data_IF_298528280371
#
_entry.id   IF_298528280371
#
_cell.length_a   1.000
_cell.length_b   1.000
_cell.length_c   1.000
_cell.angle_alpha   90.00
_cell.angle_beta   90.00
_cell.angle_gamma   90.00
#
_symmetry.space_group_name_H-M   'P 1'
#
loop_
_entity.id
_entity.type
_entity.pdbx_description
1 polymer ?
#
# COMPACT_ATOMS: atom_id res chain seq x y z
N UNK A 1 -2.91 24.59 -6.44
CA UNK A 1 -3.20 25.03 -5.15
C UNK A 1 -2.38 24.39 -3.93
N UNK A 2 -1.87 25.27 -3.43
CA UNK A 2 -0.50 24.64 -2.50
C UNK A 2 -1.63 24.70 -1.29
N UNK A 3 -1.45 23.02 -0.70
CA UNK A 3 -2.24 23.25 -0.23
C UNK A 3 -1.51 23.16 1.37
N UNK A 4 -1.41 24.24 1.75
CA UNK A 4 0.40 24.18 3.24
C UNK A 4 -0.38 24.86 4.23
N UNK A 5 -1.71 24.01 4.65
CA UNK A 5 -2.40 23.86 5.72
C UNK A 5 -3.11 23.15 6.15
N UNK A 6 -3.30 22.40 7.31
CA UNK A 6 -4.33 21.47 7.62
C UNK A 6 -5.55 21.29 7.47
N UNK A 7 -6.68 20.78 6.67
CA UNK A 7 -8.23 21.18 6.46
C UNK A 7 -8.40 21.26 8.15
N UNK A 8 -8.99 22.32 8.08
CA UNK A 8 -9.81 22.27 9.25
C UNK A 8 -11.34 21.51 9.31
N UNK A 9 -12.34 20.93 10.42
CA UNK A 9 -13.15 20.47 10.17
C UNK A 9 -12.55 18.75 10.03
N UNK A 10 -14.01 17.96 9.98
CA UNK A 10 -14.09 16.45 9.98
C UNK A 10 -12.71 15.93 9.42
N UNK A 11 -12.36 16.08 8.20
CA UNK A 11 -11.42 15.79 7.17
C UNK A 11 -9.92 15.96 8.16
N UNK A 12 -9.66 17.12 8.62
CA UNK A 12 -8.58 17.43 9.09
C UNK A 12 -8.21 16.47 10.57
N UNK A 13 -9.02 15.52 11.16
CA UNK A 13 -8.82 14.53 12.33
C UNK A 13 -8.38 13.50 12.00
N UNK A 14 -7.20 13.29 12.42
CA UNK A 14 -6.53 11.79 12.54
C UNK A 14 -7.92 10.75 13.17
N UNK A 15 -7.56 9.53 12.51
CA UNK A 15 -8.60 8.46 12.54
C UNK A 15 -8.85 8.40 13.83
N UNK A 16 -8.01 8.30 15.27
CA UNK A 16 -8.42 8.35 16.41
C UNK A 16 -9.41 9.00 16.80
N UNK A 17 -8.78 10.40 16.50
CA UNK A 17 -9.79 11.57 17.30
C UNK A 17 -10.96 11.57 16.48
N UNK A 18 -11.07 11.32 15.03
CA UNK A 18 -12.52 10.80 14.56
C UNK A 18 -13.05 9.90 15.50
N UNK A 19 -12.86 8.48 15.31
CA UNK A 19 -13.36 7.90 16.14
C UNK A 19 -14.13 7.97 17.56
N UNK A 20 -13.27 8.84 18.39
CA UNK A 20 -13.88 9.56 19.82
C UNK A 20 -14.93 10.69 19.48
N UNK A 21 -15.08 11.30 18.45
CA UNK A 21 -16.04 12.01 18.25
C UNK A 21 -17.17 11.36 17.46
N UNK A 22 -17.02 10.55 16.88
CA UNK A 22 -18.22 9.80 16.59
C UNK A 22 -18.52 8.46 17.69
N UNK A 23 -17.70 8.25 18.21
CA UNK A 23 -18.07 7.62 19.95
C UNK A 23 -19.30 8.95 20.37
N UNK A 24 -18.32 9.57 20.69
CA UNK A 24 -19.36 10.64 21.07
C UNK A 24 -20.50 11.36 20.82
N UNK A 25 -20.65 10.87 19.64
CA UNK A 25 -22.05 11.93 18.95
C UNK A 25 -21.49 12.87 18.20
N UNK A 26 -20.39 13.58 18.36
CA UNK A 26 -20.47 14.66 18.26
C UNK A 26 -20.06 15.13 16.27
N UNK A 27 -19.96 14.48 15.58
CA UNK A 27 -19.95 13.43 14.17
C UNK A 27 -20.85 12.40 14.01
N UNK A 28 -21.18 12.75 13.02
CA UNK A 28 -22.04 11.16 12.29
C UNK A 28 -20.98 10.22 11.22
N UNK A 29 -21.18 9.18 11.18
CA UNK A 29 -20.64 8.49 10.12
C UNK A 29 -20.57 9.10 8.81
N UNK A 30 -22.04 9.21 8.67
CA UNK A 30 -22.64 9.88 7.20
C UNK A 30 -21.84 11.22 6.75
N UNK A 31 -21.73 12.81 8.07
CA UNK A 31 -21.24 13.43 7.64
C UNK A 31 -19.70 13.71 7.62
N UNK A 32 -18.58 12.68 8.24
CA UNK A 32 -17.48 12.19 8.50
C UNK A 32 -17.05 11.51 6.48
N UNK A 33 -17.60 10.56 6.43
CA UNK A 33 -18.11 9.86 4.85
C UNK A 33 -18.19 11.16 4.13
N UNK A 34 -19.13 11.64 3.98
CA UNK A 34 -19.65 12.58 3.00
C UNK A 34 -18.53 14.09 3.06
N UNK A 35 -18.09 14.35 4.10
CA UNK A 35 -16.39 15.45 3.67
C UNK A 35 -15.39 14.52 2.95
N UNK A 36 -15.26 13.56 3.65
CA UNK A 36 -14.02 13.07 2.95
C UNK A 36 -14.49 12.28 1.24
N UNK A 37 -15.44 12.42 0.71
CA UNK A 37 -16.03 11.87 -0.53
C UNK A 37 -16.23 13.43 -1.30
N UNK A 38 -16.25 14.76 -0.84
CA UNK A 38 -16.55 16.09 -1.54
C UNK A 38 -14.98 16.42 -1.02
N UNK A 39 -14.26 16.09 0.04
CA UNK A 39 -12.57 16.29 -0.17
C UNK A 39 -11.69 15.31 -1.66
N UNK A 40 -12.14 14.44 -1.89
CA UNK A 40 -11.80 13.32 -2.90
C UNK A 40 -12.31 14.21 -4.22
N UNK A 41 -13.55 14.35 -4.47
CA UNK A 41 -13.87 15.78 -5.82
C UNK A 41 -13.06 16.43 -5.48
N UNK A 42 -13.04 17.22 -5.00
CA UNK A 42 -12.81 18.65 -5.05
C UNK A 42 -11.02 18.38 -4.77
N UNK A 43 -10.13 17.60 -5.18
CA UNK A 43 -8.33 17.58 -5.10
C UNK A 43 -8.12 16.39 -5.96
N UNK A 44 -9.03 15.62 -6.58
CA UNK A 44 -8.35 14.03 -7.00
C UNK A 44 -8.14 14.46 -8.59
N UNK A 45 -8.93 15.53 -9.14
CA UNK A 45 -9.61 15.60 -10.30
C UNK A 45 -10.15 14.74 -11.33
N UNK A 46 -10.69 14.92 -12.63
CA UNK A 46 -12.11 14.64 -13.58
C UNK A 46 -11.41 13.14 -13.82
N UNK A 47 -12.03 12.00 -13.57
CA UNK A 47 -11.90 10.55 -14.38
C UNK A 47 -11.37 10.58 -15.25
N UNK A 48 -11.00 10.06 -16.14
CA UNK A 48 -10.42 10.01 -17.53
C UNK A 48 -10.46 8.97 -17.90
N UNK A 49 -10.70 8.34 -19.30
CA UNK A 49 -10.89 7.59 -20.31
C UNK A 49 -9.40 6.65 -20.12
N UNK A 50 -9.13 5.17 -19.74
CA UNK A 50 -8.23 4.52 -19.73
C UNK A 50 -7.66 4.89 -20.99
N UNK A 51 -6.24 4.81 -20.91
CA UNK A 51 -4.93 5.47 -21.07
C UNK A 51 -4.30 6.53 -21.52
N UNK A 52 -5.56 7.83 -21.56
CA UNK A 52 -4.93 9.14 -21.01
C UNK A 52 -4.39 9.41 -20.28
N UNK A 53 -2.82 9.08 -20.53
CA UNK A 53 -2.26 9.34 -19.40
C UNK A 53 -1.94 11.11 -19.06
N UNK A 54 -2.74 12.30 -19.43
CA UNK A 54 -3.05 13.36 -19.34
C UNK A 54 -4.05 13.82 -17.46
N UNK A 55 -4.71 12.33 -17.63
CA UNK A 55 -4.75 12.41 -15.97
C UNK A 55 -4.07 13.24 -15.12
N UNK A 56 -4.37 13.26 -13.80
CA UNK A 56 -3.58 14.03 -12.65
C UNK A 56 -3.21 14.92 -12.72
N UNK A 57 -3.15 15.65 -14.28
CA UNK A 57 -2.56 17.18 -14.37
C UNK A 57 -3.02 17.96 -13.65
N UNK A 58 -4.64 18.25 -13.57
CA UNK A 58 -5.09 19.02 -12.99
C UNK A 58 -5.46 18.72 -11.42
N UNK A 59 -5.02 17.41 -10.73
CA UNK A 59 -5.56 16.41 -9.27
C UNK A 59 -4.34 15.88 -9.06
N UNK A 60 -4.64 15.00 -7.66
CA UNK A 60 -3.69 14.09 -7.30
C UNK A 60 -4.06 12.98 -7.91
N UNK A 61 -4.91 12.53 -8.05
CA UNK A 61 -5.08 11.19 -8.61
C UNK A 61 -5.04 9.90 -7.84
N UNK A 62 -5.36 10.13 -6.63
CA UNK A 62 -5.09 8.85 -5.72
C UNK A 62 -6.11 7.74 -5.99
N UNK A 63 -7.01 7.95 -6.15
CA UNK A 63 -8.33 7.21 -6.46
C UNK A 63 -8.33 6.65 -8.11
N UNK A 64 -8.46 5.11 -8.46
CA UNK A 64 -8.73 4.42 -9.55
C UNK A 64 -10.87 4.75 -9.88
N UNK A 65 -11.36 4.39 -8.74
CA UNK A 65 -12.81 4.25 -8.08
C UNK A 65 -13.01 4.59 -7.21
N UNK A 66 -14.35 5.25 -6.85
CA UNK A 66 -14.87 6.08 -5.93
C UNK A 66 -16.20 5.33 -5.28
N UNK A 67 -16.54 4.94 -4.35
CA UNK A 67 -17.70 4.20 -3.94
C UNK A 67 -18.57 4.70 -2.89
N UNK A 68 -18.97 5.84 -3.36
CA UNK A 68 -20.07 6.85 -2.41
C UNK A 68 -20.65 5.81 -2.05
N UNK A 69 -21.96 5.36 -2.81
CA UNK A 69 -23.26 4.59 -2.74
C UNK A 69 -22.81 3.55 -1.45
N UNK A 70 -21.74 2.45 -1.13
CA UNK A 70 -21.81 1.72 -0.43
C UNK A 70 -20.98 2.05 1.03
N UNK A 71 -20.21 3.56 0.62
CA UNK A 71 -19.40 3.84 1.57
C UNK A 71 -20.46 4.64 2.59
N UNK A 72 -21.53 5.50 2.29
CA UNK A 72 -22.52 6.03 2.84
C UNK A 72 -23.57 5.62 3.04
N UNK A 73 -23.73 3.98 2.72
CA UNK A 73 -25.05 2.96 3.47
C UNK A 73 -24.23 2.54 4.75
N UNK A 74 -23.37 1.92 4.14
CA UNK A 74 -22.28 1.97 5.53
C UNK A 74 -21.63 2.86 6.74
N UNK A 75 -22.24 3.77 6.33
CA UNK A 75 -21.76 5.23 7.41
C UNK A 75 -23.32 5.05 7.91
N UNK A 76 -24.29 5.19 7.38
CA UNK A 76 -25.88 5.10 8.02
C UNK A 76 -26.04 4.05 8.55
N UNK A 77 -25.77 2.70 8.57
CA UNK A 77 -25.74 1.64 9.45
C UNK A 77 -25.32 1.84 10.10
N UNK A 78 -23.93 2.43 10.64
CA UNK A 78 -23.35 2.16 11.93
C UNK A 78 -24.22 3.29 12.97
N UNK A 79 -24.41 4.80 12.10
CA UNK A 79 -25.19 5.78 13.13
C UNK A 79 -26.06 5.09 13.45
N UNK A 80 -27.14 4.50 12.53
CA UNK A 80 -28.59 3.75 13.31
C UNK A 80 -28.18 2.68 14.37
N UNK A 81 -26.84 1.96 14.17
CA UNK A 81 -26.42 1.02 15.46
C UNK A 81 -25.67 1.65 16.31
N UNK A 82 -25.70 3.02 16.32
CA UNK A 82 -24.92 3.60 17.71
C UNK A 82 -26.22 4.19 18.62
N UNK A 83 -27.45 4.87 17.53
CA UNK A 83 -28.28 5.36 17.87
C UNK A 83 -29.35 4.31 18.87
N UNK A 84 -29.45 3.23 18.36
CA UNK A 84 -29.67 1.92 19.70
C UNK A 84 -28.68 1.62 20.53
N UNK A 85 -27.60 2.01 20.25
CA UNK A 85 -26.72 1.81 22.06
C UNK A 85 -25.79 0.37 21.61
N UNK A 86 -25.89 0.36 20.40
CA UNK A 86 -25.00 -1.17 20.01
C UNK A 86 -23.76 -0.97 20.80
N UNK A 87 -23.11 -1.55 21.05
CA UNK A 87 -21.73 -1.64 21.29
C UNK A 87 -20.62 -2.39 19.49
N UNK A 88 -19.45 -1.02 19.16
CA UNK A 88 -19.51 -0.99 18.36
C UNK A 88 -18.05 -1.33 17.98
N UNK A 89 -17.25 -1.42 16.87
CA UNK A 89 -15.69 -1.48 17.10
C UNK A 89 -15.30 0.05 17.14
N UNK A 90 -14.07 -0.40 17.53
CA UNK A 90 -13.15 1.18 17.77
C UNK A 90 -12.80 1.99 16.37
N UNK A 91 -13.16 1.78 15.26
CA UNK A 91 -13.15 2.60 14.12
C UNK A 91 -14.10 2.17 13.47
N UNK A 92 -15.34 1.81 14.27
CA UNK A 92 -16.63 1.94 12.91
C UNK A 92 -17.36 3.38 13.15
N UNK A 93 -17.04 2.98 11.73
CA UNK A 93 -17.48 4.81 10.61
C UNK A 93 -16.66 5.10 10.45
N UNK A 94 -15.31 5.23 10.60
CA UNK A 94 -14.27 5.96 10.25
C UNK A 94 -13.82 5.67 8.47
N UNK A 95 -13.94 6.44 7.97
CA UNK A 95 -13.83 5.93 6.76
C UNK A 95 -12.28 5.53 6.07
N UNK A 96 -12.25 4.73 4.90
CA UNK A 96 -10.89 3.74 4.71
C UNK A 96 -10.58 3.91 2.91
N UNK A 97 -9.58 4.32 2.79
CA UNK A 97 -9.02 4.44 1.17
C UNK A 97 -8.29 2.64 0.86
N UNK A 98 -8.57 1.85 0.06
CA UNK A 98 -7.61 0.20 -0.30
C UNK A 98 -7.17 0.51 -1.12
N UNK A 99 -5.79 0.40 -1.34
CA UNK A 99 -5.28 0.34 -3.08
C UNK A 99 -5.68 -1.20 -3.71
N UNK A 100 -5.88 -0.87 -4.95
CA UNK A 100 -6.87 -1.71 -6.00
C UNK A 100 -5.44 -2.44 -6.31
N UNK A 101 -4.55 -3.32 -5.66
CA UNK A 101 -4.39 -4.98 -5.42
C UNK A 101 -4.91 -5.68 -4.45
N UNK A 102 -5.73 -4.95 -3.75
CA UNK A 102 -6.78 -5.77 -2.56
C UNK A 102 -7.94 -5.76 -3.05
N UNK A 103 -8.20 -6.91 -3.39
CA UNK A 103 -9.86 -7.40 -4.06
C UNK A 103 -11.01 -7.45 -3.05
N UNK A 104 -11.70 -6.72 -3.69
CA UNK A 104 -13.15 -5.90 -2.65
C UNK A 104 -14.14 -6.40 -3.55
N UNK A 105 -14.98 -7.53 -2.91
CA UNK A 105 -16.08 -7.62 -3.40
C UNK A 105 -17.35 -6.50 -3.75
N UNK A 106 -17.81 -6.46 -5.12
CA UNK A 106 -18.67 -5.50 -5.69
C UNK A 106 -17.73 -4.18 -5.82
N UNK A 107 -16.44 -4.15 -5.66
CA UNK A 107 -15.59 -3.10 -5.88
C UNK A 107 -14.95 -3.47 -7.37
N UNK A 108 -14.84 -2.79 -8.61
CA UNK A 108 -13.47 -3.06 -9.19
C UNK A 108 -12.00 -3.35 -8.84
N UNK A 109 -11.34 -4.36 -9.12
CA UNK A 109 -10.03 -4.35 -8.94
C UNK A 109 -9.31 -4.87 -10.35
N UNK A 110 -8.10 -3.51 -10.25
CA UNK A 110 -7.10 -3.92 -11.75
C UNK A 110 -5.88 -3.60 -11.36
N UNK A 111 -5.73 -3.44 -10.61
CA UNK A 111 -4.10 -3.75 -10.06
C UNK A 111 -2.97 -2.58 -10.84
N UNK A 112 -4.02 -1.40 -11.17
CA UNK A 112 -3.67 0.08 -12.10
C UNK A 112 -3.03 -0.76 -13.91
N UNK A 113 -3.59 -1.94 -14.14
CA UNK A 113 -3.47 -3.03 -15.46
C UNK A 113 -5.05 -2.87 -16.18
N UNK A 114 -4.62 -2.64 -17.55
CA UNK A 114 -5.42 -3.04 -18.36
C UNK A 114 -5.62 -4.64 -18.20
N UNK A 115 -5.26 -5.19 -17.96
CA UNK A 115 -5.39 -6.44 -17.65
C UNK A 115 -6.41 -7.20 -16.97
N UNK A 116 -6.94 -6.44 -16.20
CA UNK A 116 -8.04 -6.63 -15.44
C UNK A 116 -8.77 -5.24 -14.67
N UNK A 117 -9.18 -4.79 -15.70
CA UNK A 117 -10.18 -3.49 -16.15
C UNK A 117 -11.29 -4.11 -16.84
N UNK A 118 -11.96 -3.46 -15.62
CA UNK A 118 -13.53 -4.23 -16.03
C UNK A 118 -13.85 -5.56 -14.88
N UNK A 119 -12.65 -6.24 -14.31
CA UNK A 119 -13.04 -7.02 -13.70
C UNK A 119 -13.82 -7.06 -12.26
N UNK A 120 -14.60 -7.48 -11.84
CA UNK A 120 -15.05 -7.55 -10.44
C UNK A 120 -14.91 -8.82 -9.78
N UNK A 121 -14.71 -8.54 -8.31
CA UNK A 121 -13.80 -9.76 -7.74
C UNK A 121 -15.02 -10.66 -7.02
N UNK A 122 -15.21 -11.86 -7.17
CA UNK A 122 -16.48 -12.31 -6.55
C UNK A 122 -16.11 -12.71 -5.09
N UNK A 123 -15.45 -12.32 -4.67
CA UNK A 123 -14.90 -12.48 -3.39
C UNK A 123 -14.29 -11.44 -2.76
N UNK A 124 -14.14 -11.26 -1.07
CA UNK A 124 -13.18 -10.13 -0.33
C UNK A 124 -11.86 -10.60 -0.30
N UNK A 125 -10.83 -10.28 -0.34
CA UNK A 125 -9.77 -10.38 0.59
C UNK A 125 -9.93 -10.33 2.57
N UNK A 126 -9.22 -11.10 3.20
CA UNK A 126 -9.09 -11.58 4.22
C UNK A 126 -9.25 -9.80 5.04
N UNK A 127 -8.10 -8.96 4.55
CA UNK A 127 -8.22 -7.59 5.24
C UNK A 127 -9.60 -6.83 4.79
N UNK A 128 -10.37 -7.23 3.39
CA UNK A 128 -11.30 -6.39 3.86
C UNK A 128 -12.86 -6.78 4.11
N UNK A 129 -12.27 -8.40 4.16
CA UNK A 129 -13.58 -9.02 5.39
C UNK A 129 -13.06 -8.41 6.65
N UNK A 130 -12.19 -8.42 7.35
CA UNK A 130 -11.60 -7.61 8.49
C UNK A 130 -12.36 -5.87 8.75
N UNK A 131 -12.34 -5.11 7.76
CA UNK A 131 -12.64 -3.60 7.54
C UNK A 131 -14.17 -3.84 7.57
N UNK A 132 -14.68 -4.29 6.80
CA UNK A 132 -15.93 -4.76 6.71
C UNK A 132 -17.12 -5.29 8.04
N UNK A 133 -15.77 -6.12 9.05
CA UNK A 133 -16.48 -6.64 10.37
C UNK A 133 -15.74 -5.72 11.25
N UNK A 134 -14.92 -4.66 11.29
CA UNK A 134 -15.09 -3.56 11.79
C UNK A 134 -16.63 -2.20 11.17
N UNK A 135 -17.40 -2.45 10.60
CA UNK A 135 -17.42 -1.53 10.27
C UNK A 135 -17.28 -0.02 9.37
N UNK A 136 -15.98 -0.28 8.63
CA UNK A 136 -15.53 1.09 8.21
C UNK A 136 -16.19 1.03 6.87
N UNK A 137 -16.84 2.62 6.54
CA UNK A 137 -16.63 2.77 5.05
C UNK A 137 -15.50 2.75 4.41
N UNK A 138 -15.47 1.76 3.29
CA UNK A 138 -14.43 1.68 2.29
C UNK A 138 -14.76 3.00 1.00
N UNK A 139 -14.01 3.91 0.83
CA UNK A 139 -14.44 5.36 0.14
C UNK A 139 -14.10 4.75 -1.39
N UNK A 140 -13.12 3.74 -1.64
CA UNK A 140 -12.81 3.53 -2.75
C UNK A 140 -11.16 2.54 -2.57
N UNK A 141 -11.38 2.68 -4.03
CA UNK A 141 -9.91 1.81 -4.55
C UNK A 141 -8.56 2.77 -5.32
N UNK A 142 -7.58 2.73 -4.32
CA UNK A 142 -6.45 3.70 -4.78
C UNK A 142 -5.58 3.45 -5.59
N UNK A 143 -5.01 4.49 -6.65
CA UNK A 143 -4.26 4.67 -7.14
C UNK A 143 -2.91 3.41 -7.21
N UNK A 144 -1.86 2.69 -8.50
CA UNK A 144 -0.96 2.20 -7.66
C UNK A 144 0.16 2.21 -9.08
N UNK A 145 1.37 2.11 -8.93
CA UNK A 145 2.40 1.12 -9.73
C UNK A 145 1.54 0.04 -10.51
N UNK A 146 1.29 -0.24 -11.61
CA UNK A 146 1.01 -1.61 -12.31
C UNK A 146 1.48 -2.83 -11.68
N UNK A 147 0.46 -3.87 -11.12
CA UNK A 147 0.93 -4.77 -10.66
C UNK A 147 2.06 -4.85 -9.51
N UNK A 148 1.78 -3.43 -8.81
CA UNK A 148 2.56 -2.62 -7.77
C UNK A 148 4.24 -3.01 -8.14
N UNK A 149 4.26 -3.33 -9.44
CA UNK A 149 5.93 -3.20 -10.31
C UNK A 149 6.18 -1.53 -10.60
N UNK A 150 6.94 -0.89 -9.11
CA UNK A 150 7.29 0.40 -9.81
C UNK A 150 7.64 1.07 -8.50
N UNK A 151 7.90 2.36 -8.02
CA UNK A 151 8.55 3.30 -6.66
C UNK A 151 8.36 4.83 -7.25
N UNK A 152 7.54 4.79 -7.85
CA UNK A 152 6.89 6.48 -8.14
C UNK A 152 5.48 6.56 -8.86
N UNK A 153 4.85 5.45 -9.00
CA UNK A 153 3.04 5.56 -9.40
C UNK A 153 2.65 6.20 -10.47
N UNK A 154 4.11 5.88 -11.78
CA UNK A 154 3.87 6.77 -13.04
C UNK A 154 3.43 5.47 -13.95
N UNK A 155 3.42 3.76 -13.48
CA UNK A 155 3.21 2.86 -14.22
C UNK A 155 1.79 2.70 -14.57
N UNK A 156 0.88 2.88 -13.59
CA UNK A 156 -0.40 2.87 -13.77
C UNK A 156 -0.87 3.13 -14.88
N UNK A 157 -1.65 1.87 -15.31
CA UNK A 157 -2.83 2.04 -17.25
C UNK A 157 -3.58 3.52 -16.82
N UNK A 158 -3.97 4.33 -15.12
CA UNK A 158 -4.93 5.12 -15.34
C UNK A 158 -4.48 6.39 -15.03
N UNK A 159 -3.04 6.75 -15.26
CA UNK A 159 -2.30 7.78 -15.15
C UNK A 159 -1.88 8.14 -13.58
N UNK A 160 -0.83 8.52 -13.55
CA UNK A 160 0.36 9.24 -12.59
C UNK A 160 -0.53 9.61 -11.73
N UNK A 161 -0.32 9.46 -10.65
CA UNK A 161 -0.70 9.97 -8.80
C UNK A 161 0.29 10.85 -8.36
N UNK A 162 0.04 11.83 -8.13
CA UNK A 162 0.71 12.88 -7.60
C UNK A 162 1.09 13.12 -6.22
N UNK A 163 2.35 14.08 -6.02
CA UNK A 163 2.31 14.05 -4.34
C UNK A 163 1.36 15.48 -4.39
N UNK A 164 0.61 15.54 -3.28
CA UNK A 164 -0.03 16.60 -2.90
C UNK A 164 0.52 17.70 -2.14
N UNK A 165 2.18 17.77 -1.88
CA UNK A 165 2.99 19.04 -2.00
C UNK A 165 3.51 19.39 -2.78
N UNK A 166 3.75 18.83 -4.17
CA UNK A 166 3.62 19.25 -5.12
C UNK A 166 3.35 18.79 -6.82
N UNK A 167 2.47 19.15 -6.88
CA UNK A 167 1.68 18.28 -8.32
C UNK A 167 2.78 17.99 -9.33
N UNK A 168 3.69 18.79 -9.50
CA UNK A 168 4.97 18.03 -10.30
C UNK A 168 5.87 16.93 -10.49
N UNK A 169 5.84 16.34 -8.92
CA UNK A 169 6.33 15.52 -7.96
C UNK A 169 5.81 14.18 -7.98
N UNK A 170 6.52 13.40 -7.74
CA UNK A 170 5.90 11.44 -7.57
C UNK A 170 5.79 11.90 -6.52
N UNK A 171 4.74 10.87 -5.53
CA UNK A 171 4.12 10.37 -4.85
C UNK A 171 5.20 9.22 -3.64
N UNK A 172 5.84 8.95 -4.35
CA UNK A 172 6.59 7.41 -4.37
C UNK A 172 5.55 6.55 -4.70
N UNK A 173 5.91 5.31 -4.75
CA UNK A 173 5.13 3.81 -4.99
C UNK A 173 6.10 2.58 -4.32
N UNK A 174 5.18 1.20 -4.53
CA UNK A 174 4.08 1.15 -5.94
C UNK A 174 2.26 1.53 -4.71
N UNK A 175 2.60 1.97 -3.93
CA UNK A 175 1.39 2.95 -3.07
C UNK A 175 1.19 3.68 -2.71
N UNK A 176 1.57 4.76 -3.95
CA UNK A 176 1.57 6.45 -4.05
C UNK A 176 -0.13 6.74 -3.89
N UNK A 177 -0.97 6.41 -4.27
CA UNK A 177 -2.07 6.38 -4.17
C UNK A 177 -2.73 6.61 -2.89
N UNK A 178 -2.81 5.23 -1.99
CA UNK A 178 -2.58 4.94 -0.51
C UNK A 178 -2.43 6.15 -0.19
N UNK A 179 -0.82 6.58 0.13
CA UNK A 179 -0.23 7.60 0.66
C UNK A 179 -0.83 9.14 0.36
N UNK A 180 -0.85 9.30 -1.20
CA UNK A 180 -1.09 10.75 -1.28
C UNK A 180 -2.71 10.68 -0.52
N UNK A 181 -3.68 10.06 -0.70
CA UNK A 181 -4.87 10.00 -0.31
C UNK A 181 -4.69 10.36 1.24
N UNK A 182 -4.21 10.11 2.08
CA UNK A 182 -4.01 10.47 3.40
C UNK A 182 -3.11 11.59 3.55
N UNK A 183 -2.39 12.07 2.60
CA UNK A 183 -1.80 13.40 2.90
C UNK A 183 -2.67 14.59 2.08
N UNK A 184 -3.61 13.86 1.21
CA UNK A 184 -4.37 14.62 0.68
C UNK A 184 -5.47 15.04 1.84
N UNK A 185 -6.08 14.29 2.75
CA UNK A 185 -7.09 14.12 3.78
C UNK A 185 -8.33 13.79 2.56
N UNK A 186 -8.40 12.93 2.11
CA UNK A 186 -9.48 12.17 1.46
C UNK A 186 -9.82 11.22 2.04
N UNK A 187 -8.71 10.57 2.65
CA UNK A 187 -9.25 9.53 3.71
C UNK A 187 -7.99 9.83 5.35
N UNK A 188 -8.82 9.45 6.53
CA UNK A 188 -7.54 9.38 7.64
C UNK A 188 -6.91 7.92 7.43
N UNK A 189 -7.31 7.18 6.70
CA UNK A 189 -6.73 5.90 6.75
C UNK A 189 -6.45 5.09 5.37
N UNK A 190 -5.68 4.54 5.12
CA UNK A 190 -5.42 3.71 4.02
C UNK A 190 -4.90 2.31 4.00
N UNK A 191 -5.17 0.97 3.34
CA UNK A 191 -4.47 0.00 3.46
C UNK A 191 -3.16 0.40 2.12
N UNK A 192 -2.21 -0.42 2.16
CA UNK A 192 -1.19 -0.51 0.96
C UNK A 192 -0.82 -1.77 0.55
N UNK A 193 0.24 -2.09 -0.10
CA UNK A 193 0.82 -3.32 0.06
C UNK A 193 2.07 -2.98 -0.22
N UNK A 194 3.53 -3.71 0.70
CA UNK A 194 4.99 -3.40 0.50
C UNK A 194 5.17 -4.72 -0.22
N UNK A 195 6.32 -4.67 -1.31
CA UNK A 195 7.35 -5.88 -1.64
C UNK A 195 8.65 -5.56 -1.36
N UNK A 196 8.85 -4.26 -1.65
CA UNK A 196 10.52 -4.03 -1.66
C UNK A 196 10.32 -2.30 -0.91
N UNK A 197 9.57 -1.85 -0.57
CA UNK A 197 9.11 -0.56 -0.22
C UNK A 197 8.10 0.59 -0.27
N UNK A 198 6.90 -0.38 -0.61
CA UNK A 198 5.36 0.13 -0.96
C UNK A 198 4.85 0.67 -0.60
N UNK A 199 5.00 0.89 0.55
CA UNK A 199 4.04 1.66 1.84
C UNK A 199 5.09 2.23 2.22
N UNK A 200 6.25 2.20 2.24
CA UNK A 200 7.42 2.71 3.39
C UNK A 200 7.85 4.15 2.68
N UNK A 201 8.16 3.76 1.35
CA UNK A 201 8.77 4.90 0.38
C UNK A 201 8.18 5.91 0.05
N UNK A 202 6.34 5.45 -0.02
CA UNK A 202 5.66 6.63 -0.53
C UNK A 202 5.08 7.47 0.56
N UNK A 203 4.57 6.99 1.79
CA UNK A 203 4.82 7.39 3.22
C UNK A 203 5.78 8.23 3.54
N UNK A 204 7.46 8.00 3.27
CA UNK A 204 8.17 8.78 3.80
C UNK A 204 8.16 10.05 2.59
N UNK A 205 8.04 10.16 1.57
CA UNK A 205 8.11 10.77 -0.04
C UNK A 205 7.13 11.98 -0.07
N UNK A 206 5.59 11.66 0.96
CA UNK A 206 4.11 11.97 1.46
C UNK A 206 4.35 12.78 2.46
N UNK A 207 5.28 12.54 3.69
CA UNK A 207 5.11 12.50 5.27
C UNK A 207 4.07 12.02 5.77
N UNK A 208 3.68 10.84 5.40
CA UNK A 208 2.95 10.38 6.02
C UNK A 208 3.32 8.35 7.17
N UNK A 209 2.54 8.37 7.98
CA UNK A 209 3.36 6.96 7.94
C UNK A 209 2.76 5.70 7.71
N UNK A 210 3.35 4.96 7.48
CA UNK A 210 3.48 3.71 6.31
C UNK A 210 4.25 2.79 7.47
N UNK A 211 3.13 2.17 7.82
CA UNK A 211 3.79 0.15 8.32
C UNK A 211 4.14 -0.81 7.40
N UNK A 212 5.06 -1.50 7.79
CA UNK A 212 5.24 -2.65 6.78
C UNK A 212 4.91 -3.65 8.05
N UNK A 213 3.92 -4.43 8.38
CA UNK A 213 4.05 -5.78 9.15
C UNK A 213 5.36 -6.80 9.09
N UNK A 214 5.29 -7.37 10.13
CA UNK A 214 6.36 -8.38 10.09
C UNK A 214 5.74 -9.40 8.29
N UNK A 215 6.24 -10.02 8.46
CA UNK A 215 6.06 -10.88 7.16
C UNK A 215 5.16 -11.65 7.75
N UNK A 216 4.03 -12.21 7.13
CA UNK A 216 2.86 -13.08 7.41
C UNK A 216 1.68 -12.66 8.61
N UNK A 217 2.57 -11.59 9.04
CA UNK A 217 1.87 -10.74 10.58
C UNK A 217 0.21 -10.33 9.84
N UNK A 218 -0.26 -9.99 8.89
CA UNK A 218 -1.17 -9.72 8.19
C UNK A 218 -1.66 -10.71 7.08
N UNK A 219 -2.89 -11.04 6.47
CA UNK A 219 -3.15 -11.97 5.58
C UNK A 219 -2.96 -11.37 4.57
N UNK A 220 -2.55 -11.83 3.14
CA UNK A 220 -2.03 -11.88 1.67
C UNK A 220 -3.61 -12.44 1.06
N UNK A 221 -4.38 -13.43 1.40
CA UNK A 221 -5.46 -13.85 0.76
C UNK A 221 -6.37 -12.95 -0.03
N UNK A 222 -6.35 -12.80 -1.01
CA UNK A 222 -7.29 -12.27 -2.04
C UNK A 222 -6.44 -10.59 -1.99
N UNK A 223 -5.03 -10.68 -2.05
CA UNK A 223 -4.14 -9.91 -2.36
C UNK A 223 -3.34 -10.07 -3.74
N UNK A 224 -3.66 -9.22 -4.83
CA UNK A 224 -2.99 -9.75 -6.19
C UNK A 224 -1.74 -9.77 -5.94
N UNK A 225 -1.22 -11.19 -6.17
CA UNK A 225 0.61 -11.49 -5.84
C UNK A 225 1.87 -10.73 -6.55
N UNK A 226 2.77 -10.33 -6.17
CA UNK A 226 3.67 -9.59 -7.00
C UNK A 226 4.84 -10.58 -6.74
N UNK A 227 5.56 -10.80 -5.62
CA UNK A 227 6.46 -11.41 -5.17
C UNK A 227 5.99 -12.47 -4.00
N UNK A 228 5.91 -13.32 -3.72
CA UNK A 228 5.14 -14.07 -2.82
C UNK A 228 5.71 -14.34 -1.49
N UNK A 229 7.04 -14.74 -1.46
CA UNK A 229 8.12 -14.71 -0.76
C UNK A 229 8.54 -12.79 -0.12
N UNK A 230 8.15 -12.38 -0.31
CA UNK A 230 8.25 -10.71 -0.29
C UNK A 230 7.08 -9.39 0.31
N UNK A 231 5.73 -10.05 -0.47
CA UNK A 231 4.35 -9.10 -0.25
C UNK A 231 3.79 -9.02 1.10
N UNK A 232 3.63 -8.46 1.52
CA UNK A 232 2.91 -7.07 2.74
C UNK A 232 1.78 -6.42 2.36
N UNK A 233 0.51 -6.55 3.33
CA UNK A 233 -0.46 -5.74 3.54
C UNK A 233 -0.29 -5.07 4.87
N UNK A 234 -0.18 -3.56 4.26
CA UNK A 234 -0.09 -2.85 5.60
C UNK A 234 -0.67 -1.33 5.88
N UNK A 235 -0.69 -0.52 7.07
CA UNK A 235 -1.33 0.57 7.45
C UNK A 235 -0.47 1.47 6.76
N UNK A 236 -1.38 2.85 6.22
CA UNK A 236 -0.82 4.33 5.48
C UNK A 236 -1.64 5.17 6.19
N UNK A 237 -1.33 6.22 6.72
CA UNK A 237 -2.05 7.21 8.23
C UNK A 237 -1.27 8.23 8.47
N UNK A 238 -1.89 9.35 9.37
CA UNK A 238 -0.88 10.18 9.49
C UNK A 238 -0.11 10.72 10.92
N UNK A 239 -1.01 10.05 11.66
CA UNK A 239 -0.51 9.53 13.36
C UNK A 239 -0.10 8.09 13.59
N UNK A 240 1.22 7.66 14.16
CA UNK A 240 1.65 6.29 14.40
C UNK A 240 0.51 5.27 15.36
N UNK A 241 -0.43 6.21 16.23
CA UNK A 241 -1.53 5.85 16.81
C UNK A 241 -2.60 5.32 15.72
N UNK A 242 -3.15 5.81 14.73
CA UNK A 242 -3.97 5.63 13.88
C UNK A 242 -3.31 4.34 12.72
N UNK A 243 -1.98 4.12 12.89
CA UNK A 243 -1.62 3.00 11.82
C UNK A 243 -1.60 1.70 13.20
N UNK A 244 -1.26 1.95 14.25
CA UNK A 244 -1.71 0.68 15.50
C UNK A 244 -2.77 0.47 15.35
N UNK A 245 -3.91 1.22 15.35
CA UNK A 245 -5.62 0.94 15.37
C UNK A 245 -5.71 0.00 14.23
N UNK A 246 -5.38 0.71 13.06
CA UNK A 246 -5.62 0.30 11.85
C UNK A 246 -4.97 -1.49 11.64
N UNK A 247 -4.02 -1.69 12.39
CA UNK A 247 -3.02 -2.53 12.40
C UNK A 247 -4.12 -3.87 13.05
N UNK A 248 -3.85 -3.43 13.85
CA UNK A 248 -4.88 -4.31 15.00
C UNK A 248 -6.42 -4.64 14.31
N UNK A 249 -7.33 -4.24 13.19
CA UNK A 249 -8.19 -4.42 12.84
C UNK A 249 -7.44 -4.86 11.54
N UNK A 250 -6.53 -5.33 10.89
CA UNK A 250 -6.38 -6.43 9.71
C UNK A 250 -5.32 -7.15 9.98
N UNK A 251 -4.66 -7.57 11.01
CA UNK A 251 -3.92 -8.16 11.72
C UNK A 251 -4.31 -9.44 11.91
N UNK A 252 -3.47 -10.65 12.14
CA UNK A 252 -3.32 -11.85 12.69
C UNK A 252 -3.59 -12.76 12.13
N UNK A 253 -3.63 -13.72 12.38
CA UNK A 253 -3.60 -15.26 12.02
C UNK A 253 -4.92 -15.56 10.75
N UNK A 254 -4.22 -16.33 9.49
CA UNK A 254 -5.50 -16.39 8.78
C UNK A 254 -5.29 -17.96 8.15
N UNK A 255 -6.40 -18.85 8.34
CA UNK A 255 -6.30 -20.24 7.50
C UNK A 255 -5.84 -20.34 6.29
N UNK A 256 -6.82 -19.46 5.53
CA UNK A 256 -6.34 -19.03 3.79
C UNK A 256 -4.68 -18.73 3.37
N UNK A 257 -4.38 -17.87 4.53
CA UNK A 257 -2.65 -17.92 4.06
C UNK A 257 -1.78 -18.66 4.90
N UNK A 258 -1.62 -19.82 3.68
CA UNK A 258 -0.52 -20.49 4.62
C UNK A 258 1.08 -19.79 5.34
N UNK A 259 1.19 -18.50 4.91
CA UNK A 259 2.59 -18.04 5.38
C UNK A 259 1.55 -17.46 6.88
N UNK A 260 0.74 -17.00 7.15
CA UNK A 260 0.22 -16.37 7.79
C UNK A 260 0.60 -16.92 9.67
N UNK A 261 1.19 -16.15 10.25
CA UNK A 261 1.77 -16.16 11.45
C UNK A 261 0.79 -16.72 12.82
N UNK A 262 0.41 -17.30 13.48
CA UNK A 262 -0.12 -17.59 14.22
C UNK A 262 -0.31 -17.17 15.51
N UNK A 263 -1.07 -16.79 16.11
CA UNK A 263 -1.16 -16.19 17.55
C UNK A 263 -1.73 -14.48 16.84
N UNK A 264 -2.28 -13.76 17.76
CA UNK A 264 -3.01 -12.27 18.02
C UNK A 264 -1.50 -11.61 17.84
N UNK A 265 -2.09 -10.28 16.87
CA UNK A 265 -1.40 -8.75 16.31
C UNK A 265 -0.38 -8.52 17.88
N UNK A 266 -0.98 -8.60 19.04
CA UNK A 266 -0.40 -8.23 20.09
C UNK A 266 -1.13 -6.45 20.19
N UNK A 267 -1.01 -5.56 21.97
CA UNK A 267 -1.27 -4.74 22.40
C UNK A 267 -0.89 -3.58 21.23
N UNK A 268 -0.84 -3.27 19.98
CA UNK A 268 0.13 -1.92 19.59
C UNK A 268 -0.33 -1.02 19.19
N UNK A 269 -1.74 -0.71 19.54
CA UNK A 269 -2.55 0.39 20.54
C UNK A 269 -2.28 0.92 21.86
N UNK A 270 -1.65 0.55 22.77
CA UNK A 270 -1.29 0.18 24.17
C UNK A 270 0.24 0.98 24.02
N UNK A 271 1.10 -0.33 23.04
CA UNK A 271 2.21 0.29 22.74
C UNK A 271 2.45 1.40 22.54
N UNK A 272 1.74 2.23 21.62
CA UNK A 272 1.82 3.48 20.76
C UNK A 272 1.43 4.71 21.69
N UNK A 273 0.34 4.18 22.52
CA UNK A 273 0.00 5.36 23.50
C UNK A 273 1.03 5.45 24.38
N UNK A 274 1.99 3.99 25.36
CA UNK A 274 2.54 4.33 25.67
C UNK A 274 4.14 4.77 25.60
N UNK A 275 4.28 4.66 24.50
CA UNK A 275 5.90 5.44 23.64
C UNK A 275 5.62 6.79 23.24
N UNK A 276 4.28 7.55 23.26
CA UNK A 276 4.24 8.58 23.15
C UNK A 276 3.87 9.49 24.80
N UNK A 277 3.58 8.57 25.73
CA UNK A 277 3.66 9.48 27.19
C UNK A 277 5.13 9.46 27.80
N UNK A 278 6.04 8.34 27.11
CA UNK A 278 7.17 8.34 27.77
C UNK A 278 8.87 8.77 27.12
N UNK A 279 9.54 8.88 28.10
CA UNK A 279 10.86 8.87 27.35
C UNK A 279 11.55 7.72 26.57
N UNK A 280 12.96 7.71 25.33
CA UNK A 280 13.35 7.05 24.98
C UNK A 280 14.70 6.17 26.11
N UNK A 281 14.14 6.56 27.14
CA UNK A 281 15.19 5.91 28.44
C UNK A 281 15.52 4.51 28.24
N UNK A 282 16.99 3.88 27.96
CA UNK A 282 16.85 2.15 27.53
C UNK A 282 16.61 1.93 26.34
N UNK A 283 16.42 2.84 25.24
CA UNK A 283 15.82 2.22 23.93
C UNK A 283 17.29 2.38 23.31
N UNK A 284 17.84 1.46 22.83
CA UNK A 284 19.01 1.39 21.59
C UNK A 284 18.75 1.86 20.16
N UNK A 285 18.71 2.57 19.81
CA UNK A 285 18.81 3.09 18.22
C UNK A 285 20.02 2.57 17.60
N UNK A 286 19.95 1.52 16.39
CA UNK A 286 21.21 1.71 15.79
C UNK A 286 21.03 2.52 14.65
N UNK A 287 22.63 3.10 14.03
CA UNK A 287 22.22 3.60 13.02
C UNK A 287 23.08 3.01 11.89
N UNK A 288 22.64 2.05 10.43
CA UNK A 288 23.40 1.58 9.92
C UNK A 288 24.41 2.25 8.67
N UNK A 289 25.63 2.36 9.08
CA UNK A 289 26.76 2.97 8.25
C UNK A 289 26.51 2.93 6.89
N UNK A 290 26.15 1.50 6.69
CA UNK A 290 25.95 0.90 4.93
C UNK A 290 25.11 1.59 4.30
N UNK A 291 24.18 2.13 4.91
CA UNK A 291 22.84 3.42 4.35
C UNK A 291 23.12 4.45 5.04
N UNK A 292 24.20 5.19 5.01
CA UNK A 292 24.70 6.96 5.17
C UNK A 292 25.45 7.15 3.89
N UNK A 293 25.95 8.33 3.69
CA UNK A 293 26.76 8.47 2.51
C UNK A 293 26.62 8.88 1.10
N UNK A 294 27.33 8.71 0.16
CA UNK A 294 26.95 8.64 -1.23
C UNK A 294 25.70 8.49 -1.52
N UNK A 295 25.14 9.31 -2.55
CA UNK A 295 23.58 9.62 -3.03
C UNK A 295 22.23 10.41 -2.66
N UNK A 296 22.70 10.67 -1.22
CA UNK A 296 21.54 11.49 -0.43
C UNK A 296 21.96 12.83 -0.90
N UNK A 297 20.64 13.44 -1.02
CA UNK A 297 21.09 15.22 -1.19
C UNK A 297 21.42 15.89 0.35
N UNK A 298 22.04 16.93 0.47
CA UNK A 298 22.40 17.27 1.96
C UNK A 298 21.22 17.61 2.48
N UNK A 299 20.05 18.01 1.82
CA UNK A 299 18.80 18.57 3.33
C UNK A 299 18.20 16.83 3.51
N UNK A 300 18.47 16.14 3.23
CA UNK A 300 17.95 14.73 3.18
C UNK A 300 18.69 14.23 4.64
N UNK A 301 20.09 14.38 3.99
CA UNK A 301 21.10 14.04 5.09
C UNK A 301 20.96 15.16 6.76
N UNK A 302 20.70 16.09 6.52
CA UNK A 302 20.41 17.09 7.65
C UNK A 302 19.09 16.95 8.24
N UNK A 303 17.97 16.56 7.53
CA UNK A 303 16.86 15.76 8.53
C UNK A 303 17.38 15.02 8.96
N UNK A 304 17.98 13.75 8.46
CA UNK A 304 18.52 12.53 9.25
C UNK A 304 18.93 12.59 10.33
N UNK A 305 20.02 13.27 10.41
CA UNK A 305 20.81 14.10 11.52
C UNK A 305 20.30 14.58 12.69
N UNK A 306 19.23 15.59 12.22
CA UNK A 306 18.71 16.10 13.47
C UNK A 306 17.81 15.06 14.18
N UNK A 307 17.00 14.14 13.45
CA UNK A 307 16.17 13.21 13.88
C UNK A 307 17.21 12.05 14.84
N UNK A 308 18.28 11.92 14.68
CA UNK A 308 19.25 11.31 15.66
C UNK A 308 19.22 11.96 16.39
N UNK A 309 19.75 13.17 16.41
CA UNK A 309 19.52 13.41 17.66
C UNK A 309 18.59 14.34 18.25
N UNK A 310 17.31 14.66 17.81
CA UNK A 310 15.79 14.38 18.74
C UNK A 310 16.02 12.97 19.46
N UNK A 311 16.34 11.95 18.65
CA UNK A 311 16.41 10.52 19.67
C UNK A 311 17.28 10.26 20.70
N UNK A 312 18.30 10.83 20.84
CA UNK A 312 19.38 11.40 21.80
C UNK A 312 18.91 12.34 22.77
N UNK A 313 18.44 12.95 22.06
CA UNK A 313 17.86 14.15 23.67
C UNK A 313 17.13 13.57 24.35
N UNK A 314 15.78 12.60 23.41
CA UNK A 314 14.73 11.89 23.86
C UNK A 314 15.19 11.19 25.08
N UNK A 315 16.37 10.76 25.23
CA UNK A 315 17.07 9.74 26.03
C UNK A 315 17.50 8.22 25.22
N UNK A 316 17.08 8.35 23.95
CA UNK A 316 18.26 6.83 23.62
C UNK A 316 19.53 6.62 23.25
N UNK A 317 20.11 5.58 23.51
CA UNK A 317 20.84 5.34 23.23
C UNK A 317 21.72 5.08 21.36
N UNK A 318 22.11 6.10 20.75
CA UNK A 318 22.59 5.92 19.11
C UNK A 318 24.04 5.03 19.31
N UNK A 319 24.36 3.92 18.64
CA UNK A 319 24.87 3.28 17.65
C UNK A 319 25.06 2.97 17.11
N UNK A 320 26.25 2.97 16.12
CA UNK A 320 26.74 2.70 15.05
C UNK A 320 26.42 1.08 15.02
N UNK A 321 25.72 0.60 13.85
CA UNK A 321 25.74 -1.14 12.99
C UNK A 321 26.12 -0.97 12.03
N UNK A 322 26.44 -2.29 11.54
CA UNK A 322 27.22 -2.70 10.29
C UNK A 322 26.58 -3.94 9.78
N UNK A 323 25.74 -3.68 8.69
CA UNK A 323 25.54 -4.30 7.83
C UNK A 323 25.84 -5.19 6.27
N UNK A 324 27.13 -5.54 6.32
CA UNK A 324 27.55 -5.62 4.89
C UNK A 324 27.12 -5.72 4.04
N UNK A 325 26.52 -7.19 4.33
CA UNK A 325 25.66 -7.34 3.12
C UNK A 325 24.60 -6.64 2.32
N UNK A 326 24.23 -5.81 2.97
CA UNK A 326 23.29 -5.21 2.45
C UNK A 326 23.39 -4.29 1.29
N UNK A 327 24.24 -4.16 0.72
CA UNK A 327 24.89 -3.55 -0.47
C UNK A 327 24.98 -4.10 -1.64
N UNK A 328 24.35 -5.81 -1.41
CA UNK A 328 23.72 -6.91 -2.42
C UNK A 328 22.39 -7.26 -2.48
N UNK A 329 21.54 -6.50 -1.50
CA UNK A 329 20.18 -6.73 -0.91
C UNK A 329 19.05 -6.44 -2.34
N UNK A 330 19.22 -4.76 -3.08
CA UNK A 330 18.75 -4.42 -4.28
C UNK A 330 18.92 -5.21 -5.32
N UNK A 331 20.28 -6.14 -5.70
CA UNK A 331 20.47 -7.03 -6.79
C UNK A 331 20.13 -8.45 -6.35
N UNK A 332 19.62 -8.63 -5.42
CA UNK A 332 19.07 -9.90 -4.68
C UNK A 332 17.16 -9.89 -5.26
N UNK A 333 16.98 -9.04 -4.40
CA UNK A 333 15.24 -8.95 -4.86
C UNK A 333 15.10 -8.46 -6.01
N UNK A 334 15.94 -7.75 -6.99
CA UNK A 334 15.20 -7.56 -8.25
C UNK A 334 15.59 -9.17 -9.12
N UNK A 335 16.36 -10.13 -8.22
CA UNK A 335 16.41 -11.30 -8.90
C UNK A 335 15.32 -12.52 -8.20
N UNK A 336 14.85 -12.45 -7.22
CA UNK A 336 13.88 -12.71 -6.18
C UNK A 336 12.46 -12.77 -6.51
N UNK A 337 12.36 -10.81 -6.85
CA UNK A 337 11.18 -10.53 -7.15
C UNK A 337 10.96 -11.12 -8.79
N UNK A 338 11.31 -10.65 -9.82
CA UNK A 338 11.49 -10.71 -11.07
C UNK A 338 10.98 -12.11 -11.38
N UNK A 339 11.67 -13.06 -10.01
CA UNK A 339 11.53 -14.79 -10.62
C UNK A 339 9.95 -15.07 -10.11
N UNK A 340 9.77 -14.27 -8.75
CA UNK A 340 8.27 -14.57 -8.47
C UNK A 340 7.33 -14.29 -9.56
N UNK A 341 7.41 -12.65 -9.65
CA UNK A 341 6.86 -12.26 -10.72
C UNK A 341 6.02 -12.64 -11.88
N UNK A 342 7.22 -13.36 -12.88
CA UNK A 342 7.43 -14.23 -14.19
C UNK A 342 5.97 -15.61 -13.51
N UNK A 343 6.56 -15.97 -12.79
CA UNK A 343 5.51 -17.21 -12.32
C UNK A 343 4.08 -16.78 -11.42
N UNK A 344 3.83 -15.49 -10.63
CA UNK A 344 2.64 -15.43 -10.84
C UNK A 344 1.40 -14.42 -11.61
N UNK A 345 2.39 -13.91 -12.49
CA UNK A 345 1.54 -13.53 -13.44
C UNK A 345 1.39 -13.94 -14.78
N UNK A 346 1.83 -15.29 -14.57
CA UNK A 346 1.19 -16.59 -15.88
C UNK A 346 0.08 -16.44 -15.84
N UNK A 347 -0.77 -16.67 -14.54
CA UNK A 347 -2.33 -17.06 -14.43
C UNK A 347 -2.99 -16.00 -15.43
N UNK A 348 -2.34 -14.71 -15.83
CA UNK A 348 -2.72 -13.86 -17.05
C UNK A 348 -3.23 -14.47 -18.24
N UNK A 349 -4.10 -14.77 -18.97
CA UNK A 349 -3.89 -16.17 -20.27
C UNK A 349 -4.93 -15.28 -21.21
N UNK A 350 -5.92 -14.32 -20.50
CA UNK A 350 -6.79 -14.19 -21.63
C UNK A 350 -8.03 -15.31 -21.70
N UNK A 351 -7.51 -16.11 -20.79
CA UNK A 351 -8.94 -17.67 -21.60
C UNK A 351 -9.89 -17.20 -19.89
N UNK A 352 -9.30 -17.24 -18.50
CA UNK A 352 -10.59 -17.18 -17.70
C UNK A 352 -11.20 -16.04 -17.01
N UNK A 353 -10.40 -14.95 -16.94
CA UNK A 353 -10.99 -13.80 -16.69
C UNK A 353 -10.11 -12.56 -17.02
N UNK A 354 -10.50 -10.99 -16.66
CA UNK A 354 -10.04 -9.91 -17.24
C UNK A 354 -9.77 -10.49 -18.48
N UNK A 355 -9.35 -9.04 -19.52
CA UNK A 355 -8.77 -8.76 -20.86
C UNK A 355 -8.29 -9.59 -21.77
N UNK A 356 -9.08 -9.62 -22.52
CA UNK A 356 -8.56 -10.65 -24.02
C UNK A 356 -8.68 -10.28 -24.86
N UNK A 357 -7.58 -10.17 -25.70
CA UNK A 357 -7.11 -9.56 -27.08
C UNK A 357 -7.59 -11.11 -28.18
N UNK A 358 -7.88 -11.01 -29.20
CA UNK A 358 -7.56 -12.16 -30.22
C UNK A 358 -6.73 -11.72 -31.18
N UNK A 359 -5.83 -12.05 -31.75
CA UNK A 359 -5.04 -12.14 -32.91
C UNK A 359 -6.06 -11.57 -34.04
N UNK A 360 -5.13 -10.80 -34.84
CA UNK A 360 -5.93 -10.00 -35.88
C UNK A 360 -5.98 -10.77 -37.23
N UNK A 361 -4.61 -11.83 -37.10
CA UNK A 361 -4.74 -12.69 -39.10
C UNK A 361 -4.08 -14.19 -38.17
N UNK A 362 -3.81 -15.05 -38.84
CA UNK A 362 -3.48 -16.20 -38.94
C UNK A 362 -4.49 -17.20 -38.01
N UNK A 363 -3.81 -18.60 -37.72
CA UNK A 363 -4.97 -18.99 -36.96
C UNK A 363 -4.50 -18.85 -35.68
N UNK A 364 -6.07 -19.43 -35.25
CA UNK A 364 -6.23 -18.57 -33.97
C UNK A 364 -5.85 -20.10 -33.06
N UNK A 365 -4.39 -20.16 -32.31
CA UNK A 365 -3.90 -20.42 -30.96
C UNK A 365 -4.15 -20.27 -30.39
N UNK A 366 -4.02 -21.02 -28.70
CA UNK A 366 -4.00 -20.43 -27.86
C UNK A 366 -2.80 -19.60 -27.41
N UNK A 367 -1.75 -20.05 -27.97
CA UNK A 367 -0.70 -19.21 -27.72
C UNK A 367 -0.69 -18.23 -28.30
N UNK A 368 -1.17 -17.92 -29.59
CA UNK A 368 -1.05 -16.36 -30.14
C UNK A 368 -2.03 -15.44 -29.80
N UNK A 369 -3.40 -16.07 -28.94
CA UNK A 369 -4.68 -15.28 -27.75
C UNK A 369 -3.86 -15.04 -26.61
N UNK A 370 -2.98 -15.38 -25.91
CA UNK A 370 -2.03 -15.42 -24.97
C UNK A 370 -1.03 -14.58 -25.46
N UNK A 371 -0.63 -14.54 -26.35
CA UNK A 371 1.06 -13.42 -26.59
C UNK A 371 -0.41 -11.61 -26.89
N UNK A 372 -1.20 -11.66 -27.72
CA UNK A 372 -2.11 -10.63 -28.34
C UNK A 372 -2.86 -9.71 -26.64
N UNK A 373 -3.34 -10.64 -25.80
CA UNK A 373 -3.85 -10.39 -24.85
C UNK A 373 -2.71 -9.91 -24.11
N UNK A 374 -1.50 -10.49 -23.79
CA UNK A 374 -0.28 -10.18 -23.07
C UNK A 374 0.26 -8.59 -23.27
N UNK A 375 0.35 -8.73 -24.48
CA UNK A 375 0.91 -7.69 -25.30
C UNK A 375 0.25 -6.28 -25.44
N UNK A 376 -1.50 -6.41 -25.61
CA UNK A 376 -2.15 -5.08 -25.40
C UNK A 376 -2.21 -5.00 -23.88
N UNK A 377 -2.77 -5.65 -22.96
CA UNK A 377 -3.40 -5.69 -21.74
C UNK A 377 -1.97 -4.96 -20.30
N UNK A 378 -0.58 -5.60 -20.82
CA UNK A 378 0.32 -5.43 -19.55
C UNK A 378 1.28 -3.88 -19.97
N UNK A 379 0.98 -2.97 -19.38
CA UNK A 379 2.51 -2.31 -19.41
C UNK A 379 4.08 -2.43 -19.79
N UNK A 380 4.91 -1.62 -19.94
CA UNK A 380 6.30 -1.85 -20.31
C UNK A 380 7.45 -2.60 -19.15
N UNK A 381 6.97 -1.90 -18.22
CA UNK A 381 7.71 -2.35 -17.09
C UNK A 381 7.44 -4.01 -16.23
N UNK A 382 6.17 -3.94 -16.30
CA UNK A 382 5.21 -6.00 -15.94
C UNK A 382 6.41 -6.59 -16.98
N UNK A 383 5.88 -6.40 -18.15
CA UNK A 383 6.71 -6.68 -19.43
C UNK A 383 8.76 -7.23 -19.30
N UNK A 384 8.90 -6.39 -18.90
CA UNK A 384 10.39 -6.37 -18.62
C UNK A 384 10.56 -7.03 -17.24
N UNK A 385 10.17 -7.02 -16.27
CA UNK A 385 10.16 -8.04 -15.32
C UNK A 385 9.66 -9.35 -15.14
N UNK A 386 9.07 -9.35 -16.01
CA UNK A 386 8.39 -10.83 -16.55
C UNK A 386 9.35 -11.76 -17.07
N UNK A 387 9.99 -10.99 -18.67
CA UNK A 387 11.16 -11.44 -19.07
C UNK A 387 12.20 -11.53 -18.39
N UNK A 388 12.57 -10.70 -17.44
CA UNK A 388 13.98 -10.87 -16.27
C UNK A 388 13.85 -12.22 -15.47
N UNK A 389 12.45 -12.24 -15.39
CA UNK A 389 12.18 -12.81 -14.41
C UNK A 389 12.31 -14.68 -15.01
N UNK A 390 11.96 -14.45 -15.92
CA UNK A 390 11.75 -15.75 -16.70
C UNK A 390 13.28 -16.37 -17.22
N UNK A 391 13.98 -15.27 -18.06
CA UNK A 391 15.70 -15.92 -18.17
C UNK A 391 16.23 -16.01 -16.74
N UNK A 392 16.20 -15.57 -15.36
CA UNK A 392 16.46 -15.72 -14.10
C UNK A 392 16.29 -17.45 -14.06
N UNK A 393 15.26 -17.44 -14.14
CA UNK A 393 14.78 -18.90 -14.18
C UNK A 393 15.17 -20.18 -15.05
N UNK A 394 15.47 -19.70 -16.48
CA UNK A 394 15.79 -20.69 -17.11
C UNK A 394 16.56 -21.64 -16.63
N UNK A 395 16.71 -22.95 -17.90
CA UNK A 395 17.86 -23.85 -17.73
C UNK A 395 19.38 -23.03 -17.52
N UNK A 396 20.44 -23.77 -17.15
CA UNK A 396 21.71 -23.10 -16.94
C UNK A 396 22.08 -21.67 -16.17
N UNK A 397 20.69 -21.12 -15.94
CA UNK A 397 21.07 -19.91 -15.23
C UNK A 397 20.08 -19.69 -13.80
N UNK A 398 19.53 -20.71 -13.42
CA UNK A 398 18.68 -21.06 -12.13
C UNK A 398 19.55 -20.82 -10.75
N UNK A 399 20.87 -21.54 -11.20
CA UNK A 399 21.40 -22.10 -9.46
C UNK A 399 22.34 -20.60 -9.49
N UNK A 400 22.77 -19.97 -11.05
CA UNK A 400 23.47 -18.60 -11.05
C UNK A 400 22.87 -17.57 -10.66
N UNK A 401 21.64 -17.04 -10.93
CA UNK A 401 21.03 -15.80 -10.70
C UNK A 401 19.75 -16.45 -9.21
N UNK A 402 18.85 -16.92 -9.45
CA UNK A 402 18.11 -17.13 -8.21
C UNK A 402 18.59 -17.80 -7.13
N UNK A 403 19.15 -18.74 -7.39
CA UNK A 403 19.55 -19.49 -6.59
C UNK A 403 20.66 -18.87 -5.63
N UNK A 404 21.57 -18.19 -6.19
CA UNK A 404 23.04 -17.03 -5.51
C UNK A 404 21.79 -15.73 -4.74
N UNK A 405 20.87 -15.47 -5.47
CA UNK A 405 19.76 -14.50 -4.77
C UNK A 405 19.29 -14.98 -3.24
N UNK A 406 19.15 -15.99 -3.25
CA UNK A 406 18.29 -16.57 -2.69
C UNK A 406 19.47 -16.77 -0.92
N UNK A 407 20.94 -16.99 -1.55
CA UNK A 407 21.95 -17.00 -0.72
C UNK A 407 22.29 -15.79 -0.07
N UNK A 408 22.50 -14.79 -0.84
CA UNK A 408 22.40 -13.58 -0.24
C UNK A 408 21.62 -12.84 0.68
N UNK A 409 19.80 -13.12 0.05
CA UNK A 409 19.11 -12.71 1.25
C UNK A 409 19.33 -14.00 3.09
N UNK A 410 19.71 -14.44 2.54
CA UNK A 410 20.48 -15.12 3.64
C UNK A 410 21.60 -14.43 4.61
N UNK A 411 22.07 -14.39 3.76
CA UNK A 411 23.00 -13.21 4.51
C UNK A 411 23.09 -11.68 5.20
N UNK A 412 22.12 -11.54 4.37
CA UNK A 412 21.33 -9.81 4.82
C UNK A 412 20.87 -10.24 6.11
N UNK A 413 20.15 -11.63 6.45
CA UNK A 413 19.02 -11.94 7.45
C UNK A 413 20.15 -11.96 8.67
N UNK A 414 21.34 -12.48 7.97
CA UNK A 414 22.28 -12.32 9.37
C UNK A 414 23.25 -11.51 9.60
N UNK A 415 23.23 -10.57 8.93
CA UNK A 415 23.48 -9.19 9.43
C UNK A 415 22.35 -8.36 10.70
N UNK A 416 21.15 -9.00 10.24
CA UNK A 416 20.10 -8.50 11.05
C UNK A 416 20.30 -9.43 12.24
N UNK A 417 20.81 -10.59 12.05
CA UNK A 417 20.55 -11.19 13.55
C UNK A 417 21.34 -11.25 14.56
N UNK A 418 22.79 -10.34 13.95
CA UNK A 418 23.94 -10.34 14.67
C UNK A 418 24.00 -9.00 15.89
#
# INVERSE_FOLDING_TARGET
MTTTGSPQGVVGLSAAALAQQLAAGEVSSVEAVQAHLDRIEATDGAPVDPGDRTRGKAGVNAFLHVNAEEALAVAADVDAARARGEELPALAGVPIAVKDLIVTKGQPTTAGSRMLEGWMSPYDATVTRRLRAARMPMLGKTNLDEFAMGSTSEHSAFGDTRNPWDLSRVPGGSGGGSAAAVTAFQAPLALGTDTGGSIRQPAALTGSVGVKPTYGGVSRYGVIAMASSLDQVGPVSRTVLDAALLHEVVGGHDPHDSTSLPGPVGDLVAQARAGAAGGLKGLRVGVVKELTGEGFQAGVQQRFDEAVELLRSAGAEIVEVSTPNFRYALGAYYLIMSSEVSSNLAKYDGVRFGHRVLPEDGPMTIERVMGATRAAGFGAEVKRRIILGTYALSAGYYDAYYGSAQKVRTLVQRDFAA
#
